data_IF_069802517036
#
_entry.id   IF_069802517036
#
_cell.length_a   1.000
_cell.length_b   1.000
_cell.length_c   1.000
_cell.angle_alpha   90.00
_cell.angle_beta   90.00
_cell.angle_gamma   90.00
#
_symmetry.space_group_name_H-M   'P 1'
#
loop_
_entity.id
_entity.type
_entity.pdbx_description
1 polymer ?
#
# COMPACT_ATOMS: atom_id res chain seq x y z
N UNK A 1 49.18 58.63 -21.01
CA UNK A 1 48.48 57.43 -19.76
C UNK A 1 47.41 57.42 -20.11
N UNK A 2 46.73 56.11 -20.59
CA UNK A 2 45.38 56.03 -20.87
C UNK A 2 44.47 55.27 -20.08
N UNK A 3 44.06 55.37 -18.95
CA UNK A 3 43.08 54.63 -17.96
C UNK A 3 41.82 53.86 -18.71
N UNK A 4 41.44 52.65 -18.62
CA UNK A 4 39.88 52.87 -19.11
C UNK A 4 38.93 52.85 -18.19
N UNK A 5 37.65 53.22 -18.09
CA UNK A 5 36.93 53.35 -17.52
C UNK A 5 36.02 51.60 -17.42
N UNK A 6 35.66 51.28 -15.82
CA UNK A 6 34.85 50.01 -15.75
C UNK A 6 33.09 50.12 -16.30
N UNK A 7 32.75 49.40 -17.26
CA UNK A 7 31.28 49.05 -18.00
C UNK A 7 30.30 48.30 -16.65
N UNK A 8 29.73 49.04 -16.42
CA UNK A 8 28.45 48.14 -14.91
C UNK A 8 28.09 47.52 -16.24
N UNK A 9 27.88 46.04 -16.42
CA UNK A 9 26.69 45.44 -16.89
C UNK A 9 25.97 45.12 -15.44
N UNK A 10 24.34 45.58 -15.84
CA UNK A 10 23.37 45.42 -15.30
C UNK A 10 22.98 44.22 -15.61
N UNK A 11 22.69 43.30 -14.57
CA UNK A 11 22.11 41.80 -15.08
C UNK A 11 20.88 41.62 -14.69
N UNK A 12 20.08 41.53 -15.89
CA UNK A 12 18.79 41.42 -15.54
C UNK A 12 18.39 39.74 -14.95
N UNK A 13 17.59 40.21 -13.71
CA UNK A 13 16.78 39.15 -13.14
C UNK A 13 15.93 38.28 -13.41
N UNK A 14 16.18 37.46 -14.59
CA UNK A 14 15.42 36.43 -15.24
C UNK A 14 14.35 35.33 -13.99
N UNK A 15 13.68 35.67 -13.66
CA UNK A 15 12.40 35.29 -12.43
C UNK A 15 11.97 34.22 -13.11
N UNK A 16 12.54 33.17 -12.61
CA UNK A 16 12.36 31.59 -12.65
C UNK A 16 11.53 31.21 -12.07
N UNK A 17 10.36 31.27 -12.54
CA UNK A 17 8.89 30.61 -12.55
C UNK A 17 9.12 29.32 -11.79
N UNK A 18 8.60 28.79 -10.57
CA UNK A 18 8.42 27.46 -10.35
C UNK A 18 7.98 26.67 -11.15
N UNK A 19 7.84 26.02 -12.15
CA UNK A 19 6.53 25.04 -13.01
C UNK A 19 6.51 23.78 -12.07
N UNK A 20 5.36 23.78 -11.52
CA UNK A 20 5.10 22.75 -10.28
C UNK A 20 4.57 21.78 -11.70
N UNK A 21 5.25 20.39 -11.71
CA UNK A 21 4.91 19.69 -12.94
C UNK A 21 3.30 19.22 -12.29
N UNK A 22 2.50 19.21 -13.30
CA UNK A 22 1.40 19.16 -13.48
C UNK A 22 0.87 17.77 -12.72
N UNK A 23 1.72 16.69 -12.82
CA UNK A 23 1.66 15.28 -12.93
C UNK A 23 1.42 14.98 -11.29
N UNK A 24 2.48 15.74 -10.18
CA UNK A 24 1.87 15.63 -8.94
C UNK A 24 0.72 15.84 -8.37
N UNK A 25 -0.18 16.70 -8.70
CA UNK A 25 -1.68 17.09 -8.07
C UNK A 25 -2.49 16.33 -8.71
N UNK A 26 -2.54 15.67 -10.16
CA UNK A 26 -3.57 14.30 -10.47
C UNK A 26 -3.39 13.25 -9.46
N UNK A 27 -1.93 12.62 -8.99
CA UNK A 27 -1.59 11.65 -8.15
C UNK A 27 -2.49 11.64 -6.65
N UNK A 28 -2.30 12.70 -5.86
CA UNK A 28 -2.47 13.50 -4.54
C UNK A 28 -4.37 13.12 -5.04
N UNK A 29 -4.71 14.19 -5.95
CA UNK A 29 -5.94 14.00 -6.00
C UNK A 29 -6.91 13.07 -5.92
N UNK A 30 -6.04 11.60 -6.75
CA UNK A 30 -6.81 10.52 -6.56
C UNK A 30 -6.72 9.88 -5.53
N UNK A 31 -5.34 9.65 -5.03
CA UNK A 31 -5.28 9.10 -3.36
C UNK A 31 -6.76 9.58 -2.64
N UNK A 32 -7.09 10.87 -2.43
CA UNK A 32 -7.65 11.71 -1.77
C UNK A 32 -9.46 10.95 -1.85
N UNK A 33 -9.44 10.71 -3.25
CA UNK A 33 -10.64 10.31 -3.58
C UNK A 33 -11.23 9.14 -3.53
N UNK A 34 -10.14 7.76 -3.63
CA UNK A 34 -10.07 6.55 -3.09
C UNK A 34 -10.35 6.33 -1.54
N UNK A 35 -9.48 7.32 -1.23
CA UNK A 35 -10.16 7.14 0.35
C UNK A 35 -11.17 7.99 1.12
N UNK A 36 -11.86 8.44 0.13
CA UNK A 36 -13.26 9.45 0.55
C UNK A 36 -14.25 8.63 -0.25
N UNK A 37 -14.09 8.02 -0.96
CA UNK A 37 -14.97 6.73 -1.68
C UNK A 37 -15.24 5.56 -0.31
N UNK A 38 -16.80 4.80 -0.55
CA UNK A 38 -17.30 4.16 -0.07
C UNK A 38 -17.06 2.98 -0.86
N UNK A 39 -16.12 1.89 -1.04
CA UNK A 39 -16.47 0.56 -2.21
C UNK A 39 -17.33 -0.04 -1.90
N UNK A 40 -17.08 -1.00 -2.75
CA UNK A 40 -18.51 -2.08 -2.99
C UNK A 40 -17.92 -3.21 -3.41
N UNK A 41 -18.36 -4.07 -3.00
CA UNK A 41 -18.02 -5.53 -3.79
C UNK A 41 -18.48 -5.44 -5.32
N UNK A 42 -19.15 -4.77 -5.60
CA UNK A 42 -19.52 -5.00 -7.72
C UNK A 42 -18.35 -3.54 -7.89
N UNK A 43 -17.77 -2.93 -7.53
CA UNK A 43 -17.36 -1.36 -7.86
C UNK A 43 -16.68 -1.20 -6.49
N UNK A 44 -15.07 -1.09 -7.04
CA UNK A 44 -13.97 -0.32 -6.36
C UNK A 44 -12.94 -0.33 -7.13
N UNK A 45 -11.91 0.42 -6.63
CA UNK A 45 -10.79 1.62 -7.06
C UNK A 45 -9.42 0.92 -6.17
N UNK A 46 -8.59 0.48 -7.31
CA UNK A 46 -7.41 -0.04 -7.37
C UNK A 46 -6.23 0.72 -7.24
N UNK A 47 -4.85 0.85 -6.86
CA UNK A 47 -4.04 1.64 -7.07
C UNK A 47 -3.24 0.65 -8.25
N UNK A 48 -2.23 1.00 -9.16
CA UNK A 48 -1.34 0.63 -9.88
C UNK A 48 -0.20 1.09 -10.52
N UNK A 49 0.99 0.53 -10.37
CA UNK A 49 2.19 1.45 -11.61
C UNK A 49 2.94 2.28 -10.44
N UNK A 50 3.00 2.32 -9.12
CA UNK A 50 3.66 3.13 -8.46
C UNK A 50 2.80 4.62 -8.05
N UNK A 51 3.01 5.00 -6.74
CA UNK A 51 2.92 6.07 -6.36
C UNK A 51 0.89 6.17 -6.24
N UNK A 52 0.41 5.47 -7.04
CA UNK A 52 -0.61 5.67 -7.42
C UNK A 52 -1.28 5.97 -9.05
N UNK A 53 -0.08 5.72 -10.01
CA UNK A 53 0.36 6.60 -11.07
C UNK A 53 -1.00 5.97 -12.13
N UNK A 54 -1.80 4.73 -11.63
CA UNK A 54 -2.89 4.38 -12.37
C UNK A 54 -4.01 4.00 -11.70
N UNK A 55 -4.96 3.76 -11.87
CA UNK A 55 -6.39 3.14 -11.40
C UNK A 55 -7.18 2.40 -12.33
N UNK A 56 -7.35 1.47 -11.26
CA UNK A 56 -8.31 0.33 -12.36
C UNK A 56 -9.33 -0.08 -11.45
N UNK A 57 -10.29 0.33 -12.13
CA UNK A 57 -11.71 0.03 -11.20
C UNK A 57 -12.24 -1.90 -11.46
N UNK A 58 -12.67 -2.34 -10.18
CA UNK A 58 -12.70 -3.84 -10.16
C UNK A 58 -13.80 -4.04 -9.24
N UNK A 59 -14.04 -5.40 -9.61
CA UNK A 59 -15.03 -5.90 -8.77
C UNK A 59 -15.52 -7.43 -8.07
N UNK A 60 -15.87 -8.15 -7.17
CA UNK A 60 -15.42 -9.17 -6.88
C UNK A 60 -16.32 -9.87 -7.10
N UNK A 61 -16.96 -10.93 -7.80
CA UNK A 61 -17.90 -11.70 -7.68
C UNK A 61 -18.21 -12.65 -6.83
N UNK A 62 -19.66 -13.05 -6.27
CA UNK A 62 -19.55 -13.63 -5.74
C UNK A 62 -19.03 -15.16 -5.19
N UNK A 63 -18.69 -16.19 -5.57
CA UNK A 63 -17.92 -16.87 -5.49
C UNK A 63 -16.47 -16.50 -4.91
N UNK A 64 -15.68 -15.38 -5.81
CA UNK A 64 -14.28 -15.13 -4.93
C UNK A 64 -14.89 -14.37 -4.04
N UNK A 65 -15.84 -13.64 -3.71
CA UNK A 65 -16.24 -13.01 -2.23
C UNK A 65 -15.94 -14.49 -0.95
N UNK A 66 -16.98 -15.64 -1.60
CA UNK A 66 -17.11 -16.51 -0.61
C UNK A 66 -15.85 -17.29 -0.52
N UNK A 67 -14.71 -16.94 -1.01
CA UNK A 67 -13.19 -17.52 -1.15
C UNK A 67 -12.82 -16.77 -0.06
N UNK A 68 -13.33 -15.42 0.01
CA UNK A 68 -12.69 -14.40 1.65
C UNK A 68 -13.58 -14.59 2.24
N UNK A 69 -14.94 -14.60 2.73
CA UNK A 69 -15.63 -15.37 4.04
C UNK A 69 -15.32 -16.49 4.42
N UNK A 70 -14.90 -17.39 3.74
CA UNK A 70 -14.23 -18.68 4.06
C UNK A 70 -13.15 -18.71 5.01
N UNK A 71 -12.31 -17.82 4.57
CA UNK A 71 -11.11 -17.45 5.93
C UNK A 71 -11.06 -16.96 7.13
N UNK A 72 -12.72 -16.43 7.45
CA UNK A 72 -13.17 -15.74 8.50
C UNK A 72 -14.16 -17.13 8.98
N UNK A 73 -14.67 -18.06 8.57
CA UNK A 73 -15.46 -18.83 9.11
C UNK A 73 -14.78 -20.28 9.79
N UNK A 74 -14.59 -20.10 11.09
CA UNK A 74 -13.82 -20.86 12.07
C UNK A 74 -14.92 -21.58 12.99
N UNK A 75 -15.72 -22.58 12.48
CA UNK A 75 -17.01 -23.17 13.61
C UNK A 75 -16.67 -23.56 15.04
N UNK A 76 -15.57 -23.43 15.54
CA UNK A 76 -14.80 -23.89 16.77
C UNK A 76 -14.11 -22.84 17.25
N UNK A 77 -13.83 -21.76 16.99
CA UNK A 77 -12.78 -21.08 17.61
C UNK A 77 -13.49 -19.95 18.53
N UNK A 78 -13.00 -19.52 19.19
CA UNK A 78 -13.42 -18.30 20.13
C UNK A 78 -12.81 -17.37 19.31
N UNK A 79 -13.19 -16.54 18.24
CA UNK A 79 -13.05 -15.35 17.56
C UNK A 79 -12.31 -13.88 18.99
N UNK A 80 -10.93 -13.73 18.58
CA UNK A 80 -10.19 -13.30 19.20
C UNK A 80 -9.52 -12.15 18.28
N UNK A 81 -9.16 -10.89 18.99
CA UNK A 81 -8.07 -9.79 17.92
C UNK A 81 -7.29 -10.35 17.48
N UNK A 82 -6.53 -11.62 18.09
CA UNK A 82 -5.30 -12.12 17.37
C UNK A 82 -5.78 -12.93 16.14
N UNK A 83 -6.64 -13.81 16.32
CA UNK A 83 -7.05 -14.36 14.86
C UNK A 83 -8.12 -14.02 14.27
N UNK A 84 -8.31 -12.31 14.27
CA UNK A 84 -9.20 -11.58 13.12
C UNK A 84 -8.12 -10.80 12.56
N UNK A 85 -6.92 -10.83 13.23
CA UNK A 85 -5.31 -10.44 12.32
C UNK A 85 -4.89 -11.61 11.49
N UNK A 86 -5.05 -12.59 12.09
CA UNK A 86 -4.58 -13.87 11.14
C UNK A 86 -5.11 -13.77 9.69
N UNK A 87 -6.73 -14.22 10.10
CA UNK A 87 -7.76 -14.27 9.07
C UNK A 87 -7.44 -12.73 7.75
N UNK A 88 -7.15 -11.71 8.62
CA UNK A 88 -7.13 -10.02 7.71
C UNK A 88 -5.76 -10.32 7.09
N UNK A 89 -4.84 -11.06 7.39
CA UNK A 89 -3.37 -11.31 6.55
C UNK A 89 -3.37 -12.24 5.65
N UNK A 90 -4.36 -13.33 5.49
CA UNK A 90 -4.87 -14.27 4.80
C UNK A 90 -5.46 -13.83 3.71
N UNK A 91 -6.78 -13.19 4.11
CA UNK A 91 -7.22 -12.54 3.10
C UNK A 91 -7.14 -11.61 2.28
N UNK A 92 -6.02 -10.68 2.71
CA UNK A 92 -5.37 -9.58 1.87
C UNK A 92 -4.35 -10.36 0.72
N UNK A 93 -3.62 -11.58 1.07
CA UNK A 93 -3.39 -12.37 0.39
C UNK A 93 -4.08 -13.01 -1.17
N UNK A 94 -5.31 -13.43 -0.35
CA UNK A 94 -6.31 -13.71 -1.31
C UNK A 94 -6.76 -13.19 -2.33
N UNK A 95 -7.02 -11.54 -1.51
CA UNK A 95 -7.56 -10.75 -2.49
C UNK A 95 -6.61 -10.23 -3.55
N UNK A 96 -5.16 -10.27 -3.61
CA UNK A 96 -4.60 -9.42 -3.90
C UNK A 96 -4.21 -10.56 -5.30
N UNK A 97 -4.23 -12.14 -5.28
CA UNK A 97 -3.97 -13.24 -5.52
C UNK A 97 -5.41 -13.09 -6.87
N UNK A 98 -6.78 -12.28 -6.26
CA UNK A 98 -8.04 -12.31 -7.23
C UNK A 98 -7.68 -11.34 -7.87
N UNK A 99 -7.18 -10.30 -7.56
CA UNK A 99 -7.66 -8.56 -8.49
C UNK A 99 -6.14 -8.65 -9.07
N UNK A 100 -5.41 -9.61 -8.62
CA UNK A 100 -3.59 -9.15 -9.59
C UNK A 100 -4.20 -9.85 -10.63
N UNK A 101 -5.28 -10.92 -11.01
CA UNK A 101 -5.61 -11.72 -11.81
C UNK A 101 -6.47 -10.73 -12.48
N UNK A 102 -7.00 -9.83 -12.48
CA UNK A 102 -7.79 -9.34 -13.24
C UNK A 102 -7.16 -7.70 -14.03
N UNK A 103 -6.24 -6.84 -12.74
CA UNK A 103 -5.45 -6.01 -12.87
C UNK A 103 -3.90 -6.04 -13.25
N UNK A 104 -3.98 -7.23 -14.09
CA UNK A 104 -2.69 -7.70 -14.49
C UNK A 104 -1.25 -7.43 -13.52
N UNK A 105 -1.59 -7.37 -12.25
CA UNK A 105 -0.50 -7.56 -11.06
C UNK A 105 0.03 -8.60 -10.35
N UNK A 106 -0.66 -9.77 -11.03
CA UNK A 106 -0.34 -11.29 -10.52
C UNK A 106 1.17 -11.47 -10.21
N UNK A 107 1.98 -10.63 -10.96
CA UNK A 107 3.43 -10.97 -11.59
C UNK A 107 4.20 -9.92 -10.29
N UNK A 108 3.62 -9.08 -9.41
CA UNK A 108 4.16 -8.02 -8.12
C UNK A 108 4.75 -9.15 -7.28
N UNK A 109 5.87 -8.28 -7.18
CA UNK A 109 7.23 -9.21 -5.96
C UNK A 109 7.40 -8.43 -5.17
N UNK A 110 8.14 -8.69 -4.45
CA UNK A 110 7.76 -8.42 -2.97
C UNK A 110 9.36 -7.13 -2.44
N UNK A 111 8.67 -5.85 -2.57
CA UNK A 111 10.08 -4.57 -2.53
C UNK A 111 9.59 -3.87 -3.97
N UNK A 112 10.03 -2.76 -3.51
CA UNK A 112 9.79 -1.49 -5.06
C UNK A 112 11.21 -1.37 -5.74
N UNK A 113 12.26 -1.08 -5.37
CA UNK A 113 13.67 -0.90 -5.96
C UNK A 113 14.20 -1.76 -7.16
N UNK A 114 14.10 -2.99 -6.80
CA UNK A 114 14.93 -3.95 -7.89
C UNK A 114 13.66 -4.32 -8.69
N UNK A 115 12.27 -3.80 -8.71
CA UNK A 115 11.45 -4.81 -9.33
C UNK A 115 10.34 -3.38 -9.98
N UNK A 116 10.71 -2.08 -9.85
CA UNK A 116 10.10 -0.80 -10.25
C UNK A 116 10.00 -0.91 -11.83
N UNK A 117 10.87 -1.84 -12.46
CA UNK A 117 10.40 -2.16 -14.00
C UNK A 117 10.15 -3.40 -14.31
N UNK A 118 9.46 -4.15 -13.51
CA UNK A 118 8.86 -5.84 -13.76
C UNK A 118 7.11 -5.10 -14.02
N UNK A 119 7.12 -5.64 -15.29
CA UNK A 119 5.38 -6.06 -15.32
C UNK A 119 4.74 -6.13 -14.13
N UNK A 120 3.42 -5.63 -14.17
CA UNK A 120 2.39 -5.53 -12.94
C UNK A 120 3.10 -5.31 -11.46
N UNK A 121 4.04 -4.24 -11.52
CA UNK A 121 4.75 -4.30 -9.90
C UNK A 121 4.15 -3.13 -9.21
N UNK A 122 3.49 -3.15 -8.11
CA UNK A 122 3.29 -2.54 -6.90
C UNK A 122 4.52 -1.68 -6.24
N UNK A 123 3.99 -0.38 -5.97
CA UNK A 123 5.00 -0.15 -4.41
C UNK A 123 4.31 -0.13 -3.39
N UNK A 124 5.15 0.42 -2.19
CA UNK A 124 4.41 0.67 -1.09
C UNK A 124 3.02 1.41 -0.78
N UNK A 125 3.09 2.61 -1.51
CA UNK A 125 1.74 3.43 -1.71
C UNK A 125 0.45 2.88 -2.02
N UNK A 126 0.79 2.44 -3.33
CA UNK A 126 -0.39 1.26 -4.45
C UNK A 126 -0.39 -0.08 -3.28
N UNK A 127 0.44 -0.61 -2.15
CA UNK A 127 0.13 -1.96 -1.37
C UNK A 127 -0.66 -1.53 -0.51
N UNK A 128 -0.33 -0.16 -0.10
CA UNK A 128 -0.98 1.01 1.10
C UNK A 128 -2.36 0.73 0.68
N UNK A 129 -2.55 1.31 -0.43
CA UNK A 129 -3.80 2.31 -0.80
C UNK A 129 -5.48 0.62 -0.82
N UNK A 130 -4.46 -0.38 -1.41
CA UNK A 130 -5.30 -1.48 -1.82
C UNK A 130 -5.40 -2.29 -0.88
N UNK A 131 -4.44 -2.40 0.22
CA UNK A 131 -5.01 -3.34 1.52
C UNK A 131 -5.71 -2.21 2.61
N UNK A 132 -6.20 -1.15 2.23
CA UNK A 132 -6.65 0.25 2.66
C UNK A 132 -7.98 -0.21 2.54
N UNK A 133 -8.27 0.01 1.11
CA UNK A 133 -9.59 -0.65 0.27
C UNK A 133 -10.31 -2.21 0.40
N UNK A 134 -9.40 -3.27 0.67
CA UNK A 134 -9.69 -4.43 0.97
C UNK A 134 -10.16 -4.50 2.47
N UNK A 135 -9.71 -3.82 3.17
CA UNK A 135 -9.87 -3.85 4.79
C UNK A 135 -11.44 -3.61 4.82
N UNK A 136 -11.62 -2.29 4.25
CA UNK A 136 -12.42 -1.41 4.14
C UNK A 136 -14.37 -2.53 3.42
N UNK A 137 -14.02 -3.14 2.66
CA UNK A 137 -14.61 -4.06 2.17
C UNK A 137 -15.14 -5.08 3.22
N UNK A 138 -14.10 -6.04 3.70
CA UNK A 138 -14.32 -6.67 4.87
C UNK A 138 -15.20 -5.98 5.93
N UNK A 139 -14.47 -4.90 6.60
CA UNK A 139 -15.53 -4.33 7.86
C UNK A 139 -16.49 -4.27 7.38
N UNK A 140 -17.30 -3.64 5.99
CA UNK A 140 -18.47 -3.59 5.71
C UNK A 140 -19.64 -4.48 5.54
N UNK A 141 -18.66 -5.64 5.61
CA UNK A 141 -19.60 -7.01 5.25
C UNK A 141 -19.57 -7.62 6.78
N UNK A 142 -19.19 -7.11 7.91
CA UNK A 142 -19.16 -7.83 9.20
C UNK A 142 -17.89 -8.55 9.28
N UNK A 143 -17.00 -9.18 8.24
CA UNK A 143 -15.76 -9.72 8.91
C UNK A 143 -14.45 -8.96 9.80
N UNK A 144 -14.47 -8.26 9.93
CA UNK A 144 -13.67 -7.58 10.79
C UNK A 144 -14.58 -6.47 11.79
N UNK A 145 -14.52 -7.16 13.30
CA UNK A 145 -15.51 -7.07 14.29
C UNK A 145 -14.47 -6.42 15.44
N UNK A 146 -13.32 -6.47 15.31
CA UNK A 146 -13.02 -6.53 16.85
C UNK A 146 -11.99 -5.16 16.32
N UNK A 147 -11.34 -5.23 15.01
CA UNK A 147 -10.56 -3.74 14.98
C UNK A 147 -10.89 -2.59 13.90
N UNK A 148 -10.48 -1.74 14.01
CA UNK A 148 -10.95 -0.43 13.39
C UNK A 148 -10.15 0.23 12.27
N UNK A 149 -10.87 0.07 10.89
CA UNK A 149 -9.47 0.52 9.79
C UNK A 149 -9.17 2.19 9.78
N UNK A 150 -8.44 2.50 9.52
CA UNK A 150 -7.66 3.80 9.54
C UNK A 150 -6.85 4.02 8.32
N UNK A 151 -6.94 5.38 8.10
CA UNK A 151 -5.80 6.44 7.05
C UNK A 151 -4.69 5.32 6.99
N UNK A 152 -3.94 5.17 6.24
CA UNK A 152 -2.47 4.74 6.00
C UNK A 152 -1.15 5.48 6.59
N UNK A 153 -0.15 5.11 6.70
CA UNK A 153 0.60 5.64 7.86
C UNK A 153 1.95 5.23 7.00
N UNK A 154 2.66 6.57 7.31
CA UNK A 154 4.17 6.13 6.33
C UNK A 154 5.44 6.50 7.15
N UNK A 155 6.27 5.55 7.39
CA UNK A 155 7.54 6.22 8.21
C UNK A 155 8.61 6.50 7.47
N UNK A 156 9.10 7.89 7.86
CA UNK A 156 10.15 8.53 7.19
C UNK A 156 11.90 8.06 6.76
N UNK A 157 12.34 7.04 7.57
CA UNK A 157 13.28 6.20 7.45
C UNK A 157 13.39 4.46 8.02
N UNK A 158 13.17 4.26 6.28
CA UNK A 158 12.97 3.02 5.96
C UNK A 158 14.38 2.73 4.68
N UNK A 159 14.46 1.30 4.92
CA UNK A 159 15.47 0.87 3.41
C UNK A 159 16.35 2.43 2.82
N UNK A 160 17.68 2.43 3.25
CA UNK A 160 18.38 3.60 2.48
C UNK A 160 17.77 5.21 2.55
N UNK A 161 16.89 5.69 3.77
CA UNK A 161 16.73 6.74 4.51
C UNK A 161 15.33 6.78 3.56
N UNK A 162 14.03 6.17 2.87
CA UNK A 162 13.32 6.07 2.12
C UNK A 162 11.93 6.09 2.80
N UNK A 163 10.85 6.76 2.57
CA UNK A 163 9.47 6.38 2.85
C UNK A 163 9.01 4.99 3.00
N UNK A 164 8.51 4.27 3.52
CA UNK A 164 7.19 3.72 3.12
C UNK A 164 6.14 3.37 3.95
N UNK A 165 5.16 3.38 3.06
CA UNK A 165 3.62 3.54 3.61
C UNK A 165 3.00 2.21 3.82
N UNK A 166 1.96 2.15 4.51
CA UNK A 166 1.86 0.53 5.28
C UNK A 166 -0.06 0.98 5.33
N UNK A 167 -1.20 0.32 5.39
CA UNK A 167 -2.67 -0.09 5.86
C UNK A 167 -2.04 0.07 7.39
N UNK A 168 -3.41 0.11 7.96
CA UNK A 168 -3.74 0.87 9.80
C UNK A 168 -4.69 0.08 9.93
N UNK A 169 -5.18 -0.70 11.12
CA UNK A 169 -5.81 -0.63 12.06
C UNK A 169 -5.59 -0.34 13.29
N UNK A 170 -6.51 -0.40 13.94
CA UNK A 170 -6.22 -0.51 15.81
C UNK A 170 -7.44 -1.16 16.27
N UNK A 171 -7.05 -2.10 17.50
CA UNK A 171 -7.86 -3.12 18.17
C UNK A 171 -9.12 -1.91 19.08
N UNK A 172 -9.99 -2.29 18.85
CA UNK A 172 -10.84 -1.38 19.36
C UNK A 172 -11.37 -1.62 21.12
N UNK A 173 -10.69 -2.60 21.15
CA UNK A 173 -10.75 -3.20 22.91
C UNK A 173 -9.61 -2.27 23.65
N UNK A 174 -8.50 -2.24 22.83
CA UNK A 174 -6.93 -1.68 23.78
C UNK A 174 -6.73 -0.22 22.99
N UNK A 175 -7.44 0.00 21.86
CA UNK A 175 -6.33 0.83 20.71
C UNK A 175 -5.16 0.88 20.47
N UNK A 176 -4.56 0.02 20.63
CA UNK A 176 -3.48 -0.69 20.03
C UNK A 176 -3.39 -0.49 18.32
N UNK A 177 -2.51 -0.15 17.95
CA UNK A 177 -2.22 0.02 16.46
C UNK A 177 -1.49 -1.26 15.80
N UNK A 178 -1.92 -1.10 14.62
CA UNK A 178 -1.12 -2.37 13.58
C UNK A 178 -1.27 -1.60 12.19
N UNK A 179 -0.11 -1.96 11.48
CA UNK A 179 0.54 -2.00 10.25
C UNK A 179 -0.22 -3.44 9.73
N UNK A 180 -0.54 -2.92 8.74
CA UNK A 180 -1.32 -4.29 7.23
C UNK A 180 -0.54 -3.74 6.47
N UNK A 181 0.80 -4.77 5.66
CA UNK A 181 1.89 -4.43 5.23
C UNK A 181 1.88 -5.48 4.11
N UNK A 182 1.67 -5.55 3.03
CA UNK A 182 1.93 -6.83 1.67
C UNK A 182 2.84 -6.48 1.53
N UNK A 183 3.46 -5.52 1.39
CA UNK A 183 4.90 -4.76 0.35
C UNK A 183 6.10 -6.37 0.78
N UNK A 184 6.04 -6.88 1.68
CA UNK A 184 7.12 -7.91 2.36
C UNK A 184 8.10 -8.95 1.17
N UNK A 185 5.98 -9.28 0.60
CA UNK A 185 6.53 -10.70 -0.12
C UNK A 185 5.52 -10.25 -1.32
N UNK A 186 6.12 -11.45 -2.25
CA UNK A 186 5.38 -11.42 -3.50
C UNK A 186 3.93 -11.11 -3.66
N UNK A 187 2.77 -11.21 -4.55
CA UNK A 187 1.47 -11.32 -4.76
C UNK A 187 0.97 -12.41 -4.10
N UNK A 188 -0.11 -12.23 -3.14
CA UNK A 188 -0.83 -13.25 -2.87
C UNK A 188 -0.39 -14.32 -1.91
N UNK A 189 0.91 -13.62 -1.54
CA UNK A 189 1.25 -13.86 0.49
C UNK A 189 0.27 -13.10 1.12
N UNK A 190 0.26 -13.61 2.60
CA UNK A 190 -0.61 -12.82 4.14
C UNK A 190 0.34 -11.75 3.92
N UNK A 191 -0.37 -10.48 4.11
CA UNK A 191 0.02 -9.64 4.13
C UNK A 191 0.47 -9.75 5.87
N UNK A 192 1.59 -8.75 6.41
CA UNK A 192 2.50 -8.62 7.47
C UNK A 192 1.91 -7.84 8.24
N UNK A 193 1.16 -8.46 9.74
CA UNK A 193 0.90 -7.67 10.39
C UNK A 193 1.71 -7.96 12.01
N UNK A 194 1.92 -6.36 12.36
CA UNK A 194 2.78 -6.35 13.61
C UNK A 194 2.13 -4.92 14.22
N UNK A 195 2.66 -4.71 15.64
CA UNK A 195 2.58 -3.44 16.57
C UNK A 195 2.87 -2.64 15.33
N UNK A 196 1.99 -1.43 15.72
CA UNK A 196 2.85 0.01 14.41
C UNK A 196 3.91 0.51 15.25
N UNK A 197 4.18 0.42 16.33
CA UNK A 197 4.92 1.05 17.25
C UNK A 197 6.47 0.15 16.44
N UNK A 198 6.01 -1.57 16.93
CA UNK A 198 7.67 -2.43 15.79
C UNK A 198 7.31 -1.71 14.54
N UNK A 199 6.47 -1.73 13.77
CA UNK A 199 6.41 -1.37 12.40
C UNK A 199 7.30 0.12 12.25
N UNK A 200 7.06 0.88 13.08
CA UNK A 200 7.49 2.21 12.75
C UNK A 200 9.17 2.29 13.16
N UNK A 201 9.28 1.21 14.12
CA UNK A 201 10.52 1.69 14.55
C UNK A 201 11.42 0.74 13.93
N UNK A 202 10.98 0.77 12.52
CA UNK A 202 12.07 -0.44 11.06
C UNK A 202 12.03 -1.66 11.06
N UNK A 203 10.80 -2.35 11.76
CA UNK A 203 10.25 -3.26 11.59
C UNK A 203 10.94 -4.36 10.12
N UNK A 204 11.47 -5.22 9.50
CA UNK A 204 11.72 -5.83 8.35
C UNK A 204 11.67 -7.78 8.38
N UNK A 205 10.96 -8.49 8.01
CA UNK A 205 10.52 -9.41 8.29
C UNK A 205 11.50 -10.51 7.72
N UNK A 206 12.34 -11.13 8.86
CA UNK A 206 13.73 -12.14 8.71
C UNK A 206 13.22 -12.94 7.37
N UNK A 207 12.88 -13.21 6.86
CA UNK A 207 12.64 -14.47 5.67
C UNK A 207 11.80 -13.35 4.30
N UNK A 208 12.10 -12.38 4.43
CA UNK A 208 11.29 -11.76 3.42
C UNK A 208 12.14 -11.99 2.11
N UNK A 209 12.11 -12.46 0.92
CA UNK A 209 12.52 -12.26 -0.21
C UNK A 209 13.75 -11.30 -0.50
N UNK A 210 13.42 -9.74 -0.09
CA UNK A 210 13.78 -8.50 -0.28
C UNK A 210 15.24 -8.76 -0.01
N UNK A 211 15.27 -9.15 1.35
CA UNK A 211 16.67 -9.16 2.44
C UNK A 211 17.08 -10.94 1.92
N UNK A 212 16.90 -11.79 1.35
CA UNK A 212 17.59 -13.05 0.90
C UNK A 212 18.63 -13.16 -0.13
N UNK A 213 18.22 -11.94 -0.84
CA UNK A 213 18.79 -12.05 -2.68
C UNK A 213 17.77 -13.11 -2.79
N UNK A 214 17.17 -13.06 -4.09
CA UNK A 214 16.33 -14.29 -5.12
C UNK A 214 17.07 -15.73 -5.20
N UNK A 215 17.94 -16.07 -4.47
CA UNK A 215 18.13 -17.15 -4.88
C UNK A 215 16.75 -18.30 -3.95
N UNK A 216 16.64 -18.89 -4.70
CA UNK A 216 15.04 -20.19 -4.53
C UNK A 216 13.71 -19.89 -3.84
N UNK A 217 13.09 -18.91 -5.55
CA UNK A 217 11.45 -19.08 -5.79
C UNK A 217 11.63 -19.74 -7.11
N UNK A 218 11.71 -21.59 -6.93
CA UNK A 218 11.02 -22.02 -7.85
C UNK A 218 9.89 -21.89 -8.06
#
# INVERSE_FOLDING_TARGET
MSYPTPQLFYSSLLSIGLLIPLNLQAAITDITRIYKQTPTLKAFEICTGGGCAEIKQTSLADDEWKTITAIFENSNQHIDAQLERQHIADAIGMLEKIIGAKTATSTDRAGTFDNSKYPGQLDCNDEAINSTTYMRLMQQHGLINLHQIEDMRTRSFFLFGWPHSTAVMHELATGERYAVDSWFYDNGYPATIVPFAVWKSGYFPADSPILKGRLDVK
#
